data_IF_575830196907
#
_entry.id   IF_575830196907
#
_cell.length_a   1.000
_cell.length_b   1.000
_cell.length_c   1.000
_cell.angle_alpha   90.00
_cell.angle_beta   90.00
_cell.angle_gamma   90.00
#
_symmetry.space_group_name_H-M   'P 1'
#
loop_
_entity.id
_entity.type
_entity.pdbx_description
1 polymer ?
#
# COMPACT_ATOMS: atom_id res chain seq x y z
N UNK A 1 4.54 -31.07 1.80
CA UNK A 1 3.63 -29.31 1.38
C UNK A 1 2.62 -30.12 2.09
N UNK A 2 1.83 -29.32 3.09
CA UNK A 2 0.23 -29.55 3.65
C UNK A 2 -0.62 -29.26 2.45
N UNK A 3 -1.42 -28.94 2.47
CA UNK A 3 -2.57 -28.62 1.68
C UNK A 3 -3.05 -26.95 1.61
N UNK A 4 -2.60 -26.48 2.93
CA UNK A 4 -2.63 -25.26 3.48
C UNK A 4 -1.73 -24.34 2.81
N UNK A 5 -0.38 -24.93 2.81
CA UNK A 5 1.01 -24.65 2.20
C UNK A 5 0.83 -24.28 0.55
N UNK A 6 -0.14 -25.59 0.07
CA UNK A 6 -0.05 -25.06 -1.75
C UNK A 6 -1.21 -23.91 -2.16
N UNK A 7 -1.95 -23.69 -1.00
CA UNK A 7 -2.95 -22.66 -1.02
C UNK A 7 -2.29 -21.13 -1.19
N UNK A 8 -1.47 -20.84 -0.41
CA UNK A 8 -0.58 -19.96 0.42
C UNK A 8 0.35 -19.94 -1.06
N UNK A 9 0.80 -20.78 -1.63
CA UNK A 9 2.11 -20.40 -2.87
C UNK A 9 1.30 -20.23 -4.06
N UNK A 10 0.08 -20.88 -4.09
CA UNK A 10 -1.02 -19.92 -5.64
C UNK A 10 -1.46 -18.50 -5.23
N UNK A 11 -1.56 -18.30 -3.61
CA UNK A 11 -1.99 -17.11 -3.56
C UNK A 11 -0.95 -15.98 -3.27
N UNK A 12 0.04 -16.21 -2.79
CA UNK A 12 1.44 -15.50 -3.47
C UNK A 12 1.96 -15.32 -4.57
N UNK A 13 2.02 -16.15 -5.40
CA UNK A 13 1.83 -16.08 -7.10
C UNK A 13 0.72 -15.03 -7.46
N UNK A 14 -1.10 -15.15 -7.50
CA UNK A 14 -1.54 -14.13 -7.67
C UNK A 14 -1.67 -12.86 -7.47
N UNK A 15 -1.04 -12.36 -5.94
CA UNK A 15 -0.24 -10.99 -5.16
C UNK A 15 0.90 -10.58 -6.06
N UNK A 16 1.92 -11.43 -6.56
CA UNK A 16 2.68 -10.90 -6.97
C UNK A 16 2.89 -10.88 -8.95
N UNK A 17 1.66 -11.84 -9.38
CA UNK A 17 0.83 -11.43 -10.97
C UNK A 17 0.01 -10.00 -10.99
N UNK A 18 -0.55 -9.81 -9.63
CA UNK A 18 -1.53 -8.86 -9.80
C UNK A 18 -0.81 -7.43 -9.53
N UNK A 19 1.01 -7.22 -8.56
CA UNK A 19 1.47 -6.34 -8.81
C UNK A 19 2.26 -6.19 -7.35
N UNK A 20 1.70 -6.88 -6.36
CA UNK A 20 1.72 -6.58 -5.40
C UNK A 20 3.08 -7.48 -4.57
N UNK A 21 3.41 -6.62 -3.82
CA UNK A 21 4.72 -7.38 -3.07
C UNK A 21 4.57 -8.28 -1.36
N UNK A 22 4.46 -9.24 -1.83
CA UNK A 22 4.79 -10.68 -0.92
C UNK A 22 5.74 -10.09 0.00
N UNK A 23 5.76 -9.80 1.52
CA UNK A 23 6.65 -10.06 2.51
C UNK A 23 6.31 -10.47 4.27
N UNK A 24 7.05 -11.07 4.48
CA UNK A 24 7.20 -11.91 6.03
C UNK A 24 7.07 -10.50 6.96
N UNK A 25 5.77 -10.88 8.02
CA UNK A 25 5.48 -9.65 8.75
C UNK A 25 6.82 -8.77 9.78
N UNK A 26 8.37 -9.49 9.60
CA UNK A 26 9.39 -9.56 9.87
C UNK A 26 10.15 -7.83 9.64
N UNK A 27 9.86 -8.43 7.54
CA UNK A 27 10.46 -8.62 6.84
C UNK A 27 9.82 -6.57 6.47
N UNK A 28 8.99 -6.60 6.41
CA UNK A 28 7.64 -5.41 6.42
C UNK A 28 8.74 -3.73 6.52
N UNK A 29 8.73 -3.13 5.37
CA UNK A 29 9.28 -1.97 5.70
C UNK A 29 8.25 -0.79 4.35
N UNK A 30 7.88 0.76 5.17
CA UNK A 30 6.77 1.24 4.71
C UNK A 30 6.85 1.69 3.72
N UNK A 31 8.27 1.53 3.17
CA UNK A 31 8.88 1.98 1.66
C UNK A 31 8.24 1.57 0.60
N UNK A 32 7.70 0.10 0.91
CA UNK A 32 6.55 -0.56 -0.11
C UNK A 32 5.55 0.39 -0.40
N UNK A 33 5.28 0.68 -1.83
CA UNK A 33 4.16 1.13 -1.86
C UNK A 33 2.80 0.24 -2.25
N UNK A 34 3.16 -1.09 -2.44
CA UNK A 34 1.82 -1.75 -2.20
C UNK A 34 2.73 -3.08 -1.60
N UNK A 35 2.05 -3.76 -0.46
CA UNK A 35 2.76 -5.30 -0.11
C UNK A 35 1.28 -6.04 0.59
N UNK A 36 1.69 -7.29 0.29
CA UNK A 36 1.13 -8.03 1.16
C UNK A 36 1.69 -9.23 2.53
N UNK A 37 1.46 -8.30 3.73
CA UNK A 37 2.37 -8.73 4.83
C UNK A 37 1.79 -9.99 5.07
N UNK A 38 2.49 -11.42 4.93
CA UNK A 38 1.97 -12.73 5.62
C UNK A 38 1.97 -12.16 7.17
N UNK A 39 1.09 -13.59 7.42
CA UNK A 39 0.63 -13.69 9.84
C UNK A 39 0.77 -12.46 9.37
N UNK A 40 -0.02 -11.12 9.26
CA UNK A 40 -0.24 -9.97 9.75
C UNK A 40 -0.78 -10.11 10.96
N UNK A 41 -0.25 -9.28 11.94
CA UNK A 41 -0.81 -9.61 13.80
C UNK A 41 -1.89 -8.59 13.43
N UNK A 42 -2.96 -8.83 14.18
CA UNK A 42 -4.12 -7.90 14.42
C UNK A 42 -4.33 -7.80 15.95
N UNK A 43 -5.12 -6.63 16.69
CA UNK A 43 -5.72 -6.77 17.87
C UNK A 43 -6.10 -7.77 18.23
N UNK A 44 -6.05 -8.43 19.85
CA UNK A 44 -6.53 -9.01 20.44
C UNK A 44 -6.02 -10.51 19.59
N UNK A 45 -4.53 -10.88 19.26
CA UNK A 45 -4.15 -12.01 19.41
C UNK A 45 -4.05 -12.42 18.06
N UNK A 46 -5.31 -11.79 17.25
CA UNK A 46 -5.27 -12.23 15.90
C UNK A 46 -4.67 -11.81 14.79
N UNK A 47 -4.84 -13.26 13.75
CA UNK A 47 -3.68 -13.17 12.97
C UNK A 47 -4.38 -13.25 11.24
N UNK A 48 -4.13 -12.23 10.81
CA UNK A 48 -4.82 -12.12 8.76
C UNK A 48 -3.41 -13.61 8.17
N UNK A 49 -3.96 -14.07 7.29
CA UNK A 49 -3.28 -14.33 6.42
C UNK A 49 -2.64 -13.91 5.30
N UNK A 50 -3.29 -12.55 5.26
CA UNK A 50 -2.60 -11.70 4.71
C UNK A 50 -2.45 -10.22 4.79
N UNK A 51 -2.14 -9.22 5.38
CA UNK A 51 -2.40 -8.05 5.57
C UNK A 51 -2.15 -7.03 4.38
N UNK A 52 -2.95 -6.50 3.84
CA UNK A 52 -2.55 -5.29 2.90
C UNK A 52 -2.32 -4.25 3.30
N UNK A 53 -1.35 -3.30 2.26
CA UNK A 53 -0.84 -2.20 2.77
C UNK A 53 -0.64 -1.37 1.51
N UNK A 54 -1.52 -0.58 1.06
CA UNK A 54 -0.84 0.65 0.25
C UNK A 54 -0.65 2.27 0.22
N UNK A 55 0.65 2.26 -0.24
CA UNK A 55 1.23 3.94 0.35
C UNK A 55 1.22 3.75 1.89
N UNK A 56 2.14 2.59 2.77
CA UNK A 56 2.10 2.55 4.09
C UNK A 56 0.68 2.57 5.17
N UNK A 57 -0.58 2.87 4.54
CA UNK A 57 -1.85 2.60 5.06
C UNK A 57 -2.44 1.06 4.78
N UNK A 58 -2.96 0.48 6.03
CA UNK A 58 -3.48 -0.71 5.62
C UNK A 58 -5.12 -0.23 4.91
N UNK A 59 -5.19 -1.16 4.03
CA UNK A 59 -6.70 -1.22 3.13
C UNK A 59 -7.67 -2.40 3.17
N UNK A 60 -6.80 -3.27 3.47
CA UNK A 60 -7.67 -4.63 3.89
C UNK A 60 -6.84 -6.39 4.07
N UNK A 61 -7.68 -6.81 3.96
CA UNK A 61 -6.84 -8.52 4.94
C UNK A 61 -7.58 -9.33 3.67
N UNK A 62 -6.76 -10.38 3.36
CA UNK A 62 -6.97 -11.85 2.87
C UNK A 62 -6.99 -12.93 3.88
N UNK A 63 -7.74 -13.86 3.61
CA UNK A 63 -8.13 -14.86 4.50
C UNK A 63 -7.64 -16.21 3.57
N UNK A 64 -6.85 -17.05 3.63
CA UNK A 64 -6.58 -18.17 2.88
C UNK A 64 -7.21 -19.38 3.36
N UNK A 65 -7.78 -20.35 2.82
CA UNK A 65 -8.23 -21.38 3.05
C UNK A 65 -7.29 -22.63 2.40
N UNK A 66 -7.64 -23.83 2.48
CA UNK A 66 -7.63 -25.17 2.20
C UNK A 66 -8.18 -25.35 0.66
N UNK A 67 -7.97 -26.31 0.03
CA UNK A 67 -9.09 -26.21 -1.72
C UNK A 67 -10.08 -26.34 -1.27
N UNK A 68 -10.14 -27.66 -0.18
CA UNK A 68 -11.22 -28.20 0.12
C UNK A 68 -11.96 -27.43 0.68
N UNK A 69 -11.86 -26.32 1.00
CA UNK A 69 -13.03 -25.44 2.00
C UNK A 69 -13.31 -24.57 1.19
N UNK A 70 -15.06 -24.74 1.30
CA UNK A 70 -16.10 -23.49 0.38
C UNK A 70 -15.33 -22.11 1.02
N UNK A 71 -14.87 -20.97 0.29
CA UNK A 71 -14.54 -19.73 0.72
C UNK A 71 -15.77 -19.10 0.74
N UNK A 72 -17.22 -19.34 0.70
CA UNK A 72 -18.28 -18.59 0.26
C UNK A 72 -19.02 -19.26 1.75
N UNK A 73 -18.85 -19.98 2.50
CA UNK A 73 -19.14 -20.06 3.67
C UNK A 73 -19.12 -19.53 4.78
N UNK A 74 -20.87 -18.80 5.18
CA UNK A 74 -20.65 -17.58 6.50
C UNK A 74 -19.71 -17.56 7.25
N UNK A 75 -19.34 -18.72 7.77
CA UNK A 75 -18.44 -19.21 9.20
C UNK A 75 -16.85 -18.08 8.37
N UNK A 76 -16.51 -18.04 7.45
CA UNK A 76 -15.13 -17.71 6.91
C UNK A 76 -15.27 -16.45 6.46
N UNK A 77 -16.37 -16.14 5.85
CA UNK A 77 -17.01 -14.43 6.00
C UNK A 77 -17.60 -13.37 7.16
N UNK A 78 -17.60 -14.34 8.24
CA UNK A 78 -17.71 -13.47 9.15
C UNK A 78 -16.07 -13.32 9.67
N UNK A 79 -15.17 -14.00 9.29
CA UNK A 79 -13.79 -14.28 9.99
C UNK A 79 -13.00 -13.18 9.44
N UNK A 80 -12.95 -13.24 8.11
CA UNK A 80 -12.80 -11.73 7.72
C UNK A 80 -13.07 -10.49 7.89
N UNK A 81 -14.32 -10.55 7.93
CA UNK A 81 -14.83 -9.50 8.28
C UNK A 81 -14.44 -8.71 10.08
N UNK A 82 -14.33 -9.77 10.52
CA UNK A 82 -13.96 -9.55 12.23
C UNK A 82 -12.29 -8.91 12.25
N UNK A 83 -11.25 -9.90 11.27
CA UNK A 83 -9.92 -8.92 10.79
C UNK A 83 -9.91 -7.69 10.46
N UNK A 84 -10.86 -7.50 9.50
CA UNK A 84 -10.98 -5.81 8.74
C UNK A 84 -11.20 -4.84 10.08
N UNK A 85 -12.06 -5.30 11.07
CA UNK A 85 -12.25 -4.49 12.31
C UNK A 85 -11.03 -4.42 13.18
N UNK A 86 -9.99 -5.35 13.61
CA UNK A 86 -9.06 -5.79 14.65
C UNK A 86 -7.65 -5.39 14.05
N UNK A 87 -7.28 -4.14 13.55
CA UNK A 87 -6.68 -3.17 12.89
C UNK A 87 -5.62 -2.95 14.20
N UNK A 88 -4.56 -2.75 14.26
CA UNK A 88 -3.70 -2.60 15.98
C UNK A 88 -3.53 -0.88 15.48
N UNK A 89 -3.61 -0.20 16.64
CA UNK A 89 -3.47 1.10 16.13
C UNK A 89 -2.12 1.78 15.86
N UNK A 90 -1.11 0.79 16.28
CA UNK A 90 0.00 1.08 15.47
C UNK A 90 0.43 1.51 14.06
N UNK A 91 -1.07 0.67 13.56
CA UNK A 91 -1.16 0.72 11.70
C UNK A 91 -1.93 1.94 11.81
N UNK A 92 -1.50 2.53 10.85
CA UNK A 92 -2.26 3.98 9.85
C UNK A 92 -3.28 2.68 8.89
N UNK A 93 -4.65 2.94 8.77
CA UNK A 93 -5.52 2.29 8.29
C UNK A 93 -5.82 3.41 7.12
N UNK A 94 -6.60 3.28 6.42
CA UNK A 94 -7.01 4.14 5.12
C UNK A 94 -8.17 4.71 5.91
N UNK A 95 -9.08 3.88 6.55
CA UNK A 95 -10.16 3.30 7.47
C UNK A 95 -10.84 2.30 8.00
N UNK A 96 -11.50 2.60 8.65
CA UNK A 96 -11.97 1.09 9.65
C UNK A 96 -13.37 1.25 9.95
N UNK A 97 -14.04 0.18 9.47
CA UNK A 97 -13.40 -1.37 9.25
C UNK A 97 -12.40 -1.24 8.16
N UNK A 98 -11.43 -1.86 7.26
CA UNK A 98 -10.84 -1.79 6.26
C UNK A 98 -11.59 -2.22 5.33
N UNK A 99 -11.53 -1.28 3.86
CA UNK A 99 -12.77 -1.04 3.10
C UNK A 99 -12.67 -2.38 2.19
N UNK A 100 -11.32 -3.39 2.11
CA UNK A 100 -11.07 -4.84 1.37
C UNK A 100 -11.51 -6.07 2.02
N UNK A 101 -11.92 -6.85 1.87
CA UNK A 101 -11.49 -8.02 2.00
C UNK A 101 -11.73 -9.39 1.35
N UNK A 102 -10.97 -10.02 1.36
CA UNK A 102 -10.65 -11.10 0.67
C UNK A 102 -10.60 -12.65 1.20
N UNK A 103 -11.23 -13.84 0.60
CA UNK A 103 -10.91 -14.94 1.02
C UNK A 103 -10.45 -15.33 -0.63
N UNK A 104 -9.68 -16.57 -0.01
CA UNK A 104 -9.14 -17.20 -1.55
C UNK A 104 -8.86 -18.91 -0.59
N UNK A 105 -8.74 -20.20 -1.44
CA UNK A 105 -8.02 -21.47 -1.43
C UNK A 105 -7.37 -21.32 -2.66
N UNK A 106 -6.91 -20.47 -3.27
CA UNK A 106 -5.81 -20.75 -4.43
C UNK A 106 -6.76 -21.02 -5.40
N UNK A 107 -7.86 -21.44 -5.39
CA UNK A 107 -8.57 -21.98 -6.68
C UNK A 107 -9.82 -20.73 -6.83
N UNK A 108 -10.74 -20.35 -6.10
CA UNK A 108 -11.56 -19.30 -5.83
C UNK A 108 -11.01 -18.44 -5.09
N UNK A 109 -10.98 -16.84 -5.87
CA UNK A 109 -11.25 -16.06 -4.69
C UNK A 109 -12.17 -15.01 -4.64
N UNK A 110 -13.24 -14.97 -4.21
CA UNK A 110 -13.87 -13.54 -3.32
C UNK A 110 -13.85 -12.23 -3.01
N UNK A 111 -14.36 -11.24 -2.93
CA UNK A 111 -13.64 -10.09 -2.56
C UNK A 111 -15.19 -9.36 -2.22
N UNK A 112 -15.22 -8.95 -1.32
CA UNK A 112 -16.41 -8.06 -0.33
C UNK A 112 -15.71 -6.26 -0.13
N UNK A 113 -16.53 -5.35 -0.73
CA UNK A 113 -16.20 -4.24 -0.32
C UNK A 113 -17.00 -3.88 0.85
N UNK A 114 -16.55 -3.04 2.36
CA UNK A 114 -16.84 -2.93 3.24
C UNK A 114 -17.70 -1.61 3.66
N UNK A 115 -17.18 -0.55 2.47
CA UNK A 115 -18.01 0.48 2.42
C UNK A 115 -19.60 0.58 1.99
N UNK A 116 -19.68 -0.48 1.43
CA UNK A 116 -21.45 -0.18 0.72
C UNK A 116 -21.73 -1.62 1.43
N UNK A 117 -22.77 -1.60 2.75
CA UNK A 117 -23.30 -2.29 3.46
C UNK A 117 -23.94 -3.17 2.57
N UNK A 118 -24.78 -2.72 1.23
CA UNK A 118 -25.27 -3.78 0.37
C UNK A 118 -24.21 -4.34 -0.32
N UNK A 119 -22.97 -4.23 -0.30
CA UNK A 119 -22.00 -5.32 -0.91
C UNK A 119 -22.35 -6.46 -0.99
N UNK A 120 -22.43 -7.61 -1.83
CA UNK A 120 -22.27 -9.09 -1.46
C UNK A 120 -20.78 -9.34 -1.96
N UNK A 121 -20.57 -10.28 -1.32
CA UNK A 121 -18.84 -11.43 -1.86
C UNK A 121 -19.60 -11.53 -3.38
N UNK A 122 -18.09 -10.96 -4.28
CA UNK A 122 -17.81 -11.64 -5.57
C UNK A 122 -16.93 -11.99 -5.66
N UNK A 123 -17.21 -13.06 -7.06
CA UNK A 123 -16.38 -13.92 -7.27
C UNK A 123 -15.21 -13.20 -8.17
N UNK A 124 -13.86 -13.49 -7.85
CA UNK A 124 -13.08 -12.55 -8.56
C UNK A 124 -12.23 -13.82 -9.90
N UNK A 125 -11.79 -13.83 -11.18
CA UNK A 125 -10.80 -14.18 -11.30
C UNK A 125 -9.28 -14.00 -11.62
N UNK A 126 -8.81 -13.50 -10.63
CA UNK A 126 -7.36 -12.28 -9.83
C UNK A 126 -7.98 -11.30 -8.77
N UNK A 127 -6.58 -11.30 -8.11
CA UNK A 127 -6.59 -9.66 -7.20
C UNK A 127 -6.61 -8.87 -7.95
N UNK A 128 -7.26 -7.69 -7.05
CA UNK A 128 -7.07 -6.19 -7.81
C UNK A 128 -5.76 -6.14 -7.69
N UNK A 129 -5.36 -5.07 -8.71
CA UNK A 129 -3.70 -4.65 -8.62
C UNK A 129 -4.03 -3.41 -7.74
N UNK A 130 -2.77 -2.68 -7.20
CA UNK A 130 -2.54 -1.71 -5.86
C UNK A 130 -3.41 -0.47 -7.24
N UNK A 131 -3.55 -0.31 -8.56
CA UNK A 131 -3.73 0.92 -8.94
C UNK A 131 -5.44 0.82 -8.81
N UNK A 132 -6.04 -0.67 -9.37
CA UNK A 132 -7.51 -0.70 -8.82
C UNK A 132 -7.34 -0.05 -7.33
N UNK A 133 -7.32 -1.04 -6.55
CA UNK A 133 -7.34 -0.20 -5.10
C UNK A 133 -7.29 1.48 -5.10
N UNK A 134 -6.68 2.12 -5.98
CA UNK A 134 -6.52 3.51 -5.62
C UNK A 134 -7.23 4.02 -6.09
N UNK A 135 -7.87 3.45 -7.24
CA UNK A 135 -9.17 3.90 -7.93
C UNK A 135 -10.58 3.47 -7.68
N UNK A 136 -10.39 2.79 -6.59
CA UNK A 136 -11.56 1.95 -6.14
C UNK A 136 -11.95 2.69 -4.44
N UNK A 137 -10.41 3.09 -4.58
CA UNK A 137 -10.32 4.09 -3.02
C UNK A 137 -10.79 5.95 -3.26
N UNK A 138 -10.64 6.15 -4.70
CA UNK A 138 -10.90 7.28 -4.96
C UNK A 138 -9.89 8.13 -4.72
N UNK A 139 -8.69 7.69 -4.30
CA UNK A 139 -7.17 8.13 -3.98
C UNK A 139 -6.98 8.73 -5.75
N UNK A 140 -6.90 10.27 -5.42
CA UNK A 140 -5.99 10.67 -6.62
C UNK A 140 -4.51 10.72 -6.33
N UNK A 141 -3.98 9.78 -7.32
CA UNK A 141 -2.30 9.85 -7.45
C UNK A 141 -2.33 11.47 -7.61
N UNK A 142 -1.97 11.80 -6.87
CA UNK A 142 -1.81 13.52 -6.77
C UNK A 142 -0.60 13.81 -7.22
N UNK A 143 0.38 12.61 -7.74
CA UNK A 143 2.24 12.74 -8.23
C UNK A 143 1.93 12.24 -9.67
N UNK A 144 0.62 11.64 -9.99
CA UNK A 144 1.06 10.95 -11.48
C UNK A 144 1.42 11.93 -12.51
N UNK A 145 1.29 13.30 -12.06
CA UNK A 145 2.12 14.02 -13.44
C UNK A 145 3.32 14.56 -13.39
N UNK A 146 3.94 13.89 -12.24
CA UNK A 146 5.59 13.95 -12.18
C UNK A 146 6.27 13.68 -13.01
N UNK A 147 6.85 14.21 -14.12
CA UNK A 147 7.66 13.85 -14.92
C UNK A 147 9.06 13.39 -14.51
N UNK A 148 9.98 12.23 -15.40
CA UNK A 148 10.87 11.72 -14.54
C UNK A 148 11.58 12.58 -14.58
N UNK A 149 12.50 13.10 -13.54
CA UNK A 149 13.34 14.19 -13.50
C UNK A 149 14.71 13.78 -14.07
N UNK A 150 15.22 14.82 -14.97
CA UNK A 150 16.45 14.53 -15.59
C UNK A 150 17.48 15.19 -14.83
N UNK A 151 18.73 14.67 -14.33
CA UNK A 151 19.87 14.88 -13.82
C UNK A 151 20.31 15.99 -14.42
N UNK A 152 20.24 16.73 -16.13
CA UNK A 152 21.07 18.02 -16.64
C UNK A 152 20.77 19.12 -15.48
N UNK A 153 21.77 19.55 -15.01
CA UNK A 153 22.03 21.09 -14.26
C UNK A 153 21.91 20.52 -13.18
N UNK A 154 21.93 19.79 -12.42
CA UNK A 154 21.68 19.21 -11.18
C UNK A 154 22.91 18.10 -10.97
N UNK A 155 23.61 18.24 -9.84
CA UNK A 155 24.82 17.61 -9.19
C UNK A 155 24.35 16.13 -8.86
N UNK A 156 25.09 15.60 -8.66
CA UNK A 156 24.62 13.87 -8.10
C UNK A 156 23.92 14.26 -6.82
N UNK A 157 24.10 14.94 -5.70
CA UNK A 157 23.68 14.84 -4.27
C UNK A 157 21.83 15.43 -4.71
N UNK A 158 22.11 16.06 -5.35
CA UNK A 158 20.79 17.19 -5.39
C UNK A 158 20.00 16.09 -5.99
N UNK A 159 20.33 15.38 -7.67
CA UNK A 159 19.23 14.70 -8.23
C UNK A 159 18.85 13.67 -6.90
N UNK A 160 19.40 12.73 -6.33
CA UNK A 160 19.72 11.95 -5.46
C UNK A 160 18.49 12.25 -4.59
N UNK A 161 18.80 13.29 -3.93
CA UNK A 161 18.15 13.94 -2.65
C UNK A 161 16.59 14.35 -3.43
N UNK A 162 16.14 14.90 -4.43
CA UNK A 162 15.16 15.19 -5.27
C UNK A 162 14.36 14.00 -5.70
N UNK A 163 15.08 13.02 -6.21
CA UNK A 163 14.56 11.60 -6.74
C UNK A 163 13.70 10.71 -5.75
N UNK A 164 14.25 11.08 -4.44
CA UNK A 164 14.08 9.96 -3.35
C UNK A 164 13.10 10.59 -2.70
N UNK A 165 12.99 12.06 -2.62
CA UNK A 165 11.99 13.20 -2.59
C UNK A 165 10.63 12.77 -2.82
N UNK A 166 10.83 12.60 -4.39
CA UNK A 166 9.56 12.19 -5.18
C UNK A 166 9.31 10.77 -4.88
N UNK A 167 9.61 10.23 -5.17
CA UNK A 167 9.51 8.30 -4.73
C UNK A 167 8.72 8.21 -3.60
N UNK A 168 9.15 9.08 -2.36
CA UNK A 168 8.54 8.91 -0.94
C UNK A 168 7.25 9.69 -0.70
N UNK A 169 7.24 10.69 -1.85
CA UNK A 169 5.45 11.21 -1.88
C UNK A 169 4.79 10.32 -2.75
N UNK A 170 5.56 9.88 -3.61
CA UNK A 170 4.83 8.91 -4.85
C UNK A 170 4.11 7.59 -3.77
N UNK A 171 5.03 7.08 -3.06
CA UNK A 171 4.92 6.27 -2.11
C UNK A 171 3.71 6.40 -1.00
N UNK A 172 3.19 7.83 -0.80
CA UNK A 172 2.12 8.12 0.45
C UNK A 172 2.52 8.64 1.67
N UNK A 173 4.06 8.31 1.29
CA UNK A 173 5.31 9.35 2.85
C UNK A 173 4.71 11.23 2.99
N UNK A 174 4.48 11.20 4.11
CA UNK A 174 4.08 13.00 4.39
C UNK A 174 5.01 13.34 4.51
N UNK A 175 6.03 12.90 4.71
CA UNK A 175 7.56 13.62 5.98
C UNK A 175 8.60 13.03 5.46
N UNK A 176 9.39 13.31 4.82
CA UNK A 176 10.94 13.27 4.44
C UNK A 176 11.86 14.51 5.17
N UNK A 177 13.01 13.67 5.02
CA UNK A 177 14.38 14.02 5.51
C UNK A 177 15.42 14.09 4.64
N UNK A 178 15.83 15.34 4.14
CA UNK A 178 17.10 15.45 3.19
C UNK A 178 18.18 15.80 3.73
N UNK A 179 19.28 15.11 3.61
CA UNK A 179 20.72 15.88 4.13
C UNK A 179 21.46 16.06 3.30
N UNK A 180 21.98 17.44 3.26
CA UNK A 180 23.33 17.89 2.60
C UNK A 180 23.82 18.63 2.83
N UNK A 181 25.41 18.39 2.55
CA UNK A 181 26.53 18.99 3.19
C UNK A 181 26.27 20.64 2.93
N UNK A 182 27.25 21.00 3.51
CA UNK A 182 27.47 22.73 3.69
C UNK A 182 28.27 22.59 1.92
N UNK A 183 27.44 24.04 1.27
CA UNK A 183 27.78 24.10 -0.27
C UNK A 183 27.50 23.55 -0.97
N UNK A 184 26.47 21.89 -0.59
CA UNK A 184 26.26 20.76 -1.78
C UNK A 184 24.86 21.79 -2.81
N UNK A 185 24.36 23.24 -1.87
CA UNK A 185 23.52 23.86 -3.03
C UNK A 185 21.88 23.41 -2.64
N UNK A 186 21.71 23.62 -1.30
CA UNK A 186 20.24 23.28 -0.54
C UNK A 186 19.60 24.16 -0.70
N UNK A 187 19.21 25.21 -1.18
CA UNK A 187 18.17 26.36 -1.29
C UNK A 187 18.18 25.84 -2.54
N UNK A 188 18.72 25.48 -3.64
CA UNK A 188 18.91 25.18 -5.32
C UNK A 188 18.01 23.99 -5.12
N UNK A 189 18.13 22.63 -4.17
CA UNK A 189 17.54 21.80 -4.21
C UNK A 189 16.02 21.70 -3.87
N UNK A 190 15.61 22.52 -2.78
CA UNK A 190 14.56 22.92 -2.29
C UNK A 190 13.71 23.48 -3.27
N UNK A 191 14.41 25.05 -3.89
CA UNK A 191 14.02 25.43 -4.77
C UNK A 191 13.26 24.62 -6.09
N UNK A 192 14.37 23.74 -6.82
CA UNK A 192 13.73 22.48 -7.49
C UNK A 192 12.52 21.79 -7.22
N UNK A 193 13.00 20.95 -6.05
CA UNK A 193 11.91 20.25 -5.35
C UNK A 193 10.41 21.15 -5.54
N UNK A 194 10.58 22.28 -4.57
CA UNK A 194 9.13 22.77 -4.69
C UNK A 194 8.56 22.97 -6.31
N UNK A 195 9.69 23.79 -7.21
CA UNK A 195 9.03 24.14 -8.44
C UNK A 195 8.63 22.93 -9.39
N UNK A 196 8.82 21.76 -8.79
CA UNK A 196 8.31 20.57 -9.69
C UNK A 196 6.72 20.46 -8.99
N UNK A 197 7.01 20.31 -7.81
CA UNK A 197 5.49 19.56 -6.58
C UNK A 197 4.75 20.94 -7.35
N UNK A 198 4.93 22.07 -7.46
CA UNK A 198 4.59 23.24 -7.49
C UNK A 198 3.85 23.45 -9.32
N UNK A 199 4.22 22.87 -10.21
CA UNK A 199 4.03 22.52 -11.52
C UNK A 199 3.79 21.50 -12.21
N UNK A 200 3.91 20.01 -11.62
CA UNK A 200 3.29 18.89 -11.90
C UNK A 200 2.53 18.09 -11.08
N UNK A 201 2.04 18.60 -10.09
CA UNK A 201 1.06 18.25 -9.30
C UNK A 201 0.08 19.19 -8.23
N UNK A 202 -1.16 18.63 -8.03
CA UNK A 202 -1.94 19.45 -7.69
C UNK A 202 -1.94 20.62 -6.87
N UNK A 203 -0.56 20.42 -5.87
CA UNK A 203 0.04 21.10 -4.63
C UNK A 203 -0.55 22.93 -5.28
N UNK A 204 -0.67 23.85 -4.48
CA UNK A 204 -0.60 25.13 -4.89
C UNK A 204 0.22 26.39 -4.24
N UNK A 205 0.58 25.11 -2.58
CA UNK A 205 0.86 26.26 -1.66
C UNK A 205 2.56 25.51 -1.04
N UNK A 206 3.18 26.48 -0.78
CA UNK A 206 4.60 25.65 0.01
C UNK A 206 4.91 26.71 0.82
N UNK A 207 5.26 26.26 1.95
CA UNK A 207 5.79 26.84 2.92
C UNK A 207 7.04 26.39 3.52
N UNK A 208 8.01 28.18 3.26
CA UNK A 208 9.10 27.46 4.01
C UNK A 208 9.30 28.24 4.86
N UNK A 209 10.16 27.17 6.22
CA UNK A 209 10.51 27.98 7.57
C UNK A 209 11.73 27.89 7.44
N UNK A 210 12.40 28.84 7.69
CA UNK A 210 13.70 29.09 7.68
C UNK A 210 14.73 29.79 8.87
N UNK A 211 15.39 28.89 9.66
CA UNK A 211 16.00 29.81 10.80
C UNK A 211 16.97 30.70 10.03
N UNK A 212 16.68 32.24 10.06
CA UNK A 212 18.04 32.82 9.66
C UNK A 212 18.51 32.82 8.21
#
# INVERSE_FOLDING_TARGET
MSPEEKARKKIDQMFDDAGWKVVDRDHYAPKISAVAIEEGLLEHNLEADYFLFLNGKAVGVLEAKREEVDVKSDVVCAQAVLYARSVPSKYQAYMLPLPFVYQSNGNITIFKDLRDENSEYVELNRIHTPKEIVKMLGITDEFAGLPTLKKRGLRDCQFEAISELESSFCTGQNRALMVLATGAGKTYTACMAAYRMLSYTPMRRILFLVDR
#
